data_IF_761655003276
#
_entry.id   IF_761655003276
#
_cell.length_a   1.000
_cell.length_b   1.000
_cell.length_c   1.000
_cell.angle_alpha   90.00
_cell.angle_beta   90.00
_cell.angle_gamma   90.00
#
_symmetry.space_group_name_H-M   'P 1'
#
loop_
_entity.id
_entity.type
_entity.pdbx_description
1 polymer ?
#
# COMPACT_ATOMS: atom_id res chain seq x y z
N UNK A 1 0.40 4.66 -25.54
CA UNK A 1 1.13 4.77 -23.89
C UNK A 1 2.76 4.70 -24.06
N UNK A 2 2.84 4.34 -25.11
CA UNK A 2 4.61 4.32 -25.15
C UNK A 2 5.23 5.56 -25.79
N UNK A 3 4.20 6.52 -26.48
CA UNK A 3 4.87 7.50 -26.27
C UNK A 3 4.73 8.92 -25.42
N UNK A 4 3.81 8.20 -24.10
CA UNK A 4 4.15 8.95 -22.93
C UNK A 4 5.15 8.32 -22.05
N UNK A 5 5.48 6.95 -22.31
CA UNK A 5 6.84 6.77 -21.62
C UNK A 5 8.09 7.16 -21.90
N UNK A 6 8.46 7.02 -23.72
CA UNK A 6 9.29 7.80 -24.12
C UNK A 6 9.70 9.35 -23.71
N UNK A 7 8.41 9.81 -23.63
CA UNK A 7 8.75 11.18 -23.30
C UNK A 7 8.99 10.98 -21.76
N UNK A 8 8.68 10.71 -21.22
CA UNK A 8 8.42 10.94 -19.39
C UNK A 8 10.00 10.21 -19.16
N UNK A 9 10.74 8.82 -19.86
CA UNK A 9 12.45 8.76 -20.10
C UNK A 9 12.71 9.76 -20.61
N UNK A 10 12.71 10.25 -21.28
CA UNK A 10 13.72 11.62 -21.99
C UNK A 10 13.86 12.20 -21.00
N UNK A 11 12.21 12.84 -20.23
CA UNK A 11 12.78 13.98 -19.08
C UNK A 11 13.50 13.45 -17.96
N UNK A 12 13.13 12.66 -17.95
CA UNK A 12 13.95 11.63 -16.67
C UNK A 12 15.58 11.97 -16.10
N UNK A 13 15.99 11.71 -17.68
CA UNK A 13 17.56 11.68 -18.18
C UNK A 13 17.99 13.53 -18.04
N UNK A 14 17.49 14.25 -18.82
CA UNK A 14 17.26 15.50 -18.73
C UNK A 14 16.05 16.57 -18.40
N UNK A 15 16.17 16.94 -17.29
CA UNK A 15 15.35 17.51 -16.30
C UNK A 15 15.15 18.75 -17.04
N UNK A 16 15.96 19.43 -17.67
CA UNK A 16 15.58 20.74 -18.63
C UNK A 16 14.41 20.60 -19.49
N UNK A 17 14.33 19.70 -20.28
CA UNK A 17 13.14 19.53 -20.71
C UNK A 17 11.60 19.45 -20.21
N UNK A 18 11.44 19.81 -18.84
CA UNK A 18 10.75 19.89 -18.03
C UNK A 18 10.21 21.13 -18.56
N UNK A 19 10.92 22.27 -19.25
CA UNK A 19 10.66 23.84 -19.34
C UNK A 19 9.52 23.79 -20.75
N UNK A 20 9.92 22.43 -21.65
CA UNK A 20 8.77 22.35 -22.89
C UNK A 20 6.97 22.07 -22.50
N UNK A 21 6.00 22.86 -22.71
CA UNK A 21 4.81 22.12 -23.17
C UNK A 21 3.96 20.84 -22.81
N UNK A 22 4.76 20.13 -23.93
CA UNK A 22 4.23 18.86 -24.00
C UNK A 22 4.67 17.73 -22.92
N UNK A 23 5.98 18.13 -22.87
CA UNK A 23 6.74 17.68 -21.45
C UNK A 23 5.64 17.29 -20.12
N UNK A 24 5.32 18.80 -19.99
CA UNK A 24 4.30 19.09 -18.65
C UNK A 24 3.02 18.52 -19.19
N UNK A 25 2.38 18.17 -20.30
CA UNK A 25 1.23 17.97 -20.64
C UNK A 25 1.36 16.56 -20.48
N UNK A 26 2.31 15.21 -21.32
CA UNK A 26 2.61 13.88 -20.83
C UNK A 26 2.60 13.83 -19.56
N UNK A 27 3.49 14.31 -18.44
CA UNK A 27 3.45 14.42 -16.93
C UNK A 27 1.88 14.40 -16.70
N UNK A 28 1.22 15.62 -16.28
CA UNK A 28 0.15 15.82 -16.33
C UNK A 28 -1.40 14.69 -16.58
N UNK A 29 -0.59 14.08 -17.76
CA UNK A 29 -1.46 12.83 -18.65
C UNK A 29 -1.41 11.50 -17.73
N UNK A 30 -0.09 11.89 -17.09
CA UNK A 30 0.37 10.37 -16.46
C UNK A 30 -0.52 10.46 -14.92
N UNK A 31 -0.31 11.60 -14.36
CA UNK A 31 -1.15 11.84 -13.09
C UNK A 31 -2.69 11.96 -13.27
N UNK A 32 -3.00 11.93 -14.44
CA UNK A 32 -4.23 12.29 -14.89
C UNK A 32 -4.92 10.65 -14.96
N UNK A 33 -3.85 9.94 -15.70
CA UNK A 33 -4.46 8.56 -15.74
C UNK A 33 -4.04 7.25 -14.58
N UNK A 34 -3.84 7.93 -14.01
CA UNK A 34 -3.27 7.37 -12.22
C UNK A 34 -4.60 7.67 -11.08
N UNK A 35 -5.08 8.90 -11.60
CA UNK A 35 -6.42 9.49 -10.36
C UNK A 35 -7.06 8.68 -10.96
N UNK A 36 -7.83 8.18 -12.30
CA UNK A 36 -9.09 7.35 -12.99
C UNK A 36 -8.35 5.70 -12.93
N UNK A 37 -7.50 5.57 -12.12
CA UNK A 37 -7.29 4.11 -12.49
C UNK A 37 -6.49 3.49 -13.47
N UNK A 38 -6.83 4.63 -14.61
CA UNK A 38 -6.11 3.68 -16.56
C UNK A 38 -4.96 3.37 -16.09
N UNK A 39 -3.92 3.87 -15.54
CA UNK A 39 -2.61 3.60 -14.95
C UNK A 39 -2.84 3.40 -13.87
N UNK A 40 -1.78 2.39 -13.22
CA UNK A 40 -1.05 1.79 -11.62
C UNK A 40 0.41 1.69 -11.85
N UNK A 41 0.69 2.00 -10.94
CA UNK A 41 2.44 1.73 -10.92
C UNK A 41 3.01 0.53 -10.64
N UNK A 42 2.09 -0.26 -10.00
CA UNK A 42 2.67 -2.18 -10.17
C UNK A 42 1.31 -2.44 -10.73
N UNK A 43 1.30 -3.58 -11.29
CA UNK A 43 -0.09 -5.18 -11.65
C UNK A 43 0.16 -5.89 -11.52
N UNK A 44 -0.51 -6.91 -11.34
CA UNK A 44 -0.05 -8.35 -11.57
C UNK A 44 0.13 -8.87 -12.64
N UNK A 45 0.68 -9.70 -13.06
CA UNK A 45 1.04 -10.42 -14.68
C UNK A 45 -0.01 -11.51 -14.38
N UNK A 46 -0.13 -12.25 -15.66
CA UNK A 46 -0.86 -13.26 -16.06
C UNK A 46 -0.24 -14.56 -14.93
N UNK A 47 0.77 -14.62 -15.03
CA UNK A 47 1.73 -15.78 -14.18
C UNK A 47 1.51 -15.66 -12.66
N UNK A 48 0.69 -14.24 -12.21
CA UNK A 48 0.67 -13.89 -10.87
C UNK A 48 2.10 -13.56 -10.28
N UNK A 49 2.72 -12.66 -11.11
CA UNK A 49 4.09 -12.02 -10.71
C UNK A 49 3.62 -11.05 -10.80
N UNK A 50 4.44 -9.67 -10.10
CA UNK A 50 4.04 -8.63 -9.99
C UNK A 50 4.85 -7.53 -11.13
N UNK A 51 4.32 -6.70 -12.14
CA UNK A 51 5.53 -5.86 -12.88
C UNK A 51 5.60 -4.21 -12.41
N UNK A 52 6.43 -3.66 -12.01
CA UNK A 52 6.68 -2.68 -11.94
C UNK A 52 6.58 -1.30 -13.01
N UNK A 53 6.14 -0.56 -12.95
CA UNK A 53 6.00 0.60 -14.24
C UNK A 53 6.71 1.94 -13.70
N UNK A 54 7.95 1.29 -13.55
CA UNK A 54 9.25 2.42 -12.98
C UNK A 54 9.14 3.93 -13.86
N UNK A 55 8.74 3.78 -14.73
CA UNK A 55 8.29 5.31 -15.55
C UNK A 55 7.07 6.11 -14.90
N UNK A 56 6.21 5.12 -14.87
CA UNK A 56 5.15 5.88 -13.56
C UNK A 56 5.77 6.52 -12.51
N UNK A 57 6.46 6.12 -11.81
CA UNK A 57 7.09 6.62 -10.87
C UNK A 57 8.14 7.77 -11.11
N UNK A 58 8.85 7.50 -12.19
CA UNK A 58 9.35 8.89 -13.24
C UNK A 58 8.66 10.29 -12.77
N UNK A 59 7.39 9.70 -13.80
CA UNK A 59 6.52 10.88 -14.54
C UNK A 59 5.94 11.51 -12.42
N UNK A 60 6.07 10.46 -11.31
CA UNK A 60 5.03 11.04 -10.48
C UNK A 60 6.28 12.16 -9.93
N UNK A 61 7.73 11.85 -10.11
CA UNK A 61 8.87 12.52 -9.01
C UNK A 61 8.97 13.51 -10.71
N UNK A 62 8.31 13.41 -11.51
CA UNK A 62 9.17 14.66 -12.18
C UNK A 62 7.72 15.92 -12.21
N UNK A 63 6.28 15.24 -11.55
CA UNK A 63 5.02 16.36 -10.98
C UNK A 63 5.57 17.21 -10.63
N UNK A 64 6.40 16.65 -8.84
CA UNK A 64 6.65 17.95 -7.95
C UNK A 64 7.14 19.03 -8.53
N UNK A 65 7.84 19.10 -9.24
CA UNK A 65 8.84 20.28 -9.51
C UNK A 65 8.02 21.23 -10.54
N UNK A 66 7.07 20.70 -11.02
CA UNK A 66 5.76 21.50 -11.66
C UNK A 66 4.91 21.97 -11.31
N UNK A 67 4.80 21.90 -9.83
CA UNK A 67 3.96 21.87 -9.26
C UNK A 67 4.03 23.16 -8.25
N UNK A 68 3.22 24.10 -7.86
CA UNK A 68 3.65 25.72 -7.02
C UNK A 68 2.96 25.24 -5.46
N UNK A 69 3.97 25.93 -4.62
CA UNK A 69 3.56 25.72 -3.37
C UNK A 69 2.26 26.89 -3.32
N UNK A 70 1.21 26.70 -2.69
CA UNK A 70 -0.28 27.21 -2.36
C UNK A 70 -0.41 27.44 -1.15
N UNK A 71 -0.97 28.32 -0.61
CA UNK A 71 -1.52 28.46 1.03
C UNK A 71 -3.21 27.71 1.12
N UNK A 72 -3.32 26.82 1.65
CA UNK A 72 -4.94 26.10 1.97
C UNK A 72 -5.22 26.54 3.30
N UNK A 73 -6.15 27.34 3.51
CA UNK A 73 -7.13 27.42 4.47
C UNK A 73 -7.98 26.27 4.81
N UNK A 74 -8.26 26.35 5.75
CA UNK A 74 -9.83 25.46 6.46
C UNK A 74 -10.13 25.77 7.71
N UNK A 75 -11.13 26.89 7.65
CA UNK A 75 -11.20 27.32 9.30
C UNK A 75 -10.37 28.24 9.99
N UNK A 76 -9.75 27.49 11.18
CA UNK A 76 -8.80 27.96 11.52
C UNK A 76 -6.97 27.08 11.47
N UNK A 77 -7.15 26.26 10.16
CA UNK A 77 -6.23 25.67 10.26
C UNK A 77 -5.18 26.23 8.99
N UNK A 78 -4.37 26.34 8.99
CA UNK A 78 -3.67 26.67 7.59
C UNK A 78 -2.51 25.62 7.13
N UNK A 79 -2.50 25.77 6.12
CA UNK A 79 -1.42 24.15 5.13
C UNK A 79 -0.58 25.46 4.32
N UNK A 80 0.44 24.91 3.59
CA UNK A 80 1.12 24.79 2.57
C UNK A 80 1.87 23.53 1.94
N UNK A 81 1.13 23.42 0.57
CA UNK A 81 1.74 22.37 -0.42
C UNK A 81 1.48 22.70 -1.09
N UNK A 82 2.05 21.51 -2.16
CA UNK A 82 1.62 22.11 -3.62
C UNK A 82 0.77 20.53 -4.83
N UNK A 83 0.39 19.80 -3.66
CA UNK A 83 -0.10 18.25 -4.18
C UNK A 83 -2.25 18.82 -4.20
N UNK A 84 -2.67 18.56 -5.48
CA UNK A 84 -3.99 19.35 -4.62
C UNK A 84 -4.32 17.50 -4.28
N UNK A 85 -5.95 18.09 -3.44
CA UNK A 85 -6.39 16.35 -3.07
C UNK A 85 -7.61 16.24 -3.92
N UNK A 86 -8.11 14.62 -4.00
CA UNK A 86 -8.49 14.24 -5.08
C UNK A 86 -9.82 14.42 -4.44
N UNK A 87 -10.67 14.72 -5.73
CA UNK A 87 -11.97 15.35 -6.24
C UNK A 87 -13.09 14.19 -6.56
N UNK A 88 -14.31 14.42 -6.69
CA UNK A 88 -15.34 13.50 -7.26
C UNK A 88 -15.93 12.43 -6.48
N UNK A 89 -16.00 12.41 -5.22
CA UNK A 89 -15.91 10.82 -4.54
C UNK A 89 -17.30 10.49 -5.10
N UNK A 90 -18.79 11.37 -5.12
CA UNK A 90 -19.94 10.88 -5.46
C UNK A 90 -20.15 10.19 -6.61
N UNK A 91 -19.17 10.96 -7.28
CA UNK A 91 -19.31 9.83 -8.80
C UNK A 91 -19.00 8.74 -9.40
N UNK A 92 -17.77 8.62 -8.23
CA UNK A 92 -16.96 7.53 -8.05
C UNK A 92 -17.32 6.33 -7.26
N UNK A 93 -18.33 6.83 -6.77
CA UNK A 93 -19.37 6.25 -5.61
C UNK A 93 -18.17 5.88 -4.74
N UNK A 94 -17.37 6.32 -4.02
CA UNK A 94 -16.32 6.54 -3.25
C UNK A 94 -17.02 7.03 -1.85
N UNK A 95 -16.96 6.43 -0.72
CA UNK A 95 -17.12 6.94 0.44
C UNK A 95 -16.39 7.49 1.85
N UNK A 96 -16.51 8.78 1.72
CA UNK A 96 -15.32 9.24 2.27
C UNK A 96 -15.71 10.38 3.48
N UNK A 97 -15.29 9.81 4.48
CA UNK A 97 -16.04 9.90 5.76
C UNK A 97 -15.16 11.00 6.33
N UNK A 98 -15.32 12.29 7.21
CA UNK A 98 -14.46 13.61 7.75
C UNK A 98 -13.86 12.63 8.98
N UNK A 99 -13.07 13.43 8.50
CA UNK A 99 -11.88 13.88 7.72
C UNK A 99 -10.79 13.10 6.90
N UNK A 100 -11.60 12.28 6.30
CA UNK A 100 -10.40 11.52 5.35
C UNK A 100 -9.82 11.86 4.05
N UNK A 101 -8.98 12.12 3.68
CA UNK A 101 -8.02 12.82 2.55
C UNK A 101 -7.14 11.92 1.83
N UNK A 102 -7.13 12.37 0.33
CA UNK A 102 -6.42 11.60 -0.85
C UNK A 102 -5.98 12.83 -1.13
N UNK A 103 -4.97 12.36 -2.11
CA UNK A 103 -4.36 13.01 -3.12
C UNK A 103 -4.38 12.59 -4.08
N UNK A 104 -4.61 13.74 -4.96
CA UNK A 104 -4.78 13.31 -6.76
C UNK A 104 -3.36 13.09 -7.05
N UNK A 105 -3.84 11.85 -8.43
CA UNK A 105 -3.31 10.69 -8.54
C UNK A 105 -3.45 9.77 -7.90
N UNK A 106 -4.04 9.76 -6.46
CA UNK A 106 -4.59 8.18 -6.15
C UNK A 106 -5.52 7.59 -6.79
N UNK A 107 -5.84 5.90 -6.72
CA UNK A 107 -7.68 5.52 -8.17
C UNK A 107 -7.88 5.18 -6.44
N UNK A 108 -9.11 5.43 -6.45
CA UNK A 108 -10.02 4.51 -5.39
C UNK A 108 -11.00 4.19 -6.69
N UNK A 109 -11.54 2.92 -6.73
CA UNK A 109 -12.31 2.19 -7.28
C UNK A 109 -13.68 2.45 -6.51
N UNK A 110 -14.77 1.98 -7.11
CA UNK A 110 -16.06 2.30 -6.43
C UNK A 110 -16.14 1.32 -5.35
N UNK A 111 -17.23 1.63 -4.76
CA UNK A 111 -16.86 1.29 -3.24
C UNK A 111 -15.99 1.32 -2.51
N UNK A 112 -15.20 1.75 -2.69
CA UNK A 112 -13.56 2.32 -1.29
C UNK A 112 -14.56 2.88 0.25
N UNK A 113 -14.46 2.68 0.94
CA UNK A 113 -14.93 3.18 2.00
C UNK A 113 -13.62 3.60 2.98
N UNK A 114 -13.43 5.38 2.65
CA UNK A 114 -12.54 5.70 3.40
C UNK A 114 -12.92 6.14 4.91
N UNK A 115 -12.87 5.98 6.31
CA UNK A 115 -12.87 5.97 7.49
C UNK A 115 -11.56 7.71 7.59
N UNK A 116 -11.86 8.34 8.86
CA UNK A 116 -10.82 9.44 8.56
C UNK A 116 -9.30 8.55 8.61
N UNK A 117 -8.43 8.66 7.68
CA UNK A 117 -6.54 8.21 7.57
C UNK A 117 -6.55 8.81 5.61
N UNK A 118 -5.41 8.49 5.17
CA UNK A 118 -4.79 9.23 4.32
C UNK A 118 -4.92 8.46 3.48
N UNK A 119 -4.55 8.40 1.95
CA UNK A 119 -4.18 7.80 0.61
C UNK A 119 -3.30 8.67 0.07
N UNK A 120 -1.93 8.32 -0.15
CA UNK A 120 -1.18 8.97 -0.73
C UNK A 120 -1.14 9.15 -2.56
N UNK A 121 -0.87 10.27 -3.15
CA UNK A 121 -0.50 9.99 -4.76
C UNK A 121 0.15 9.03 -5.20
N UNK A 122 -0.20 8.24 -6.46
CA UNK A 122 -0.32 7.16 -7.29
C UNK A 122 -0.15 5.73 -6.39
N UNK A 123 -0.94 5.98 -5.31
CA UNK A 123 -1.78 4.56 -4.65
C UNK A 123 -2.97 4.10 -5.43
N UNK A 124 -2.91 2.66 -5.09
CA UNK A 124 -4.67 2.13 -6.48
C UNK A 124 -5.17 1.50 -5.35
N UNK A 125 -6.23 1.47 -4.66
CA UNK A 125 -7.59 1.23 -3.92
C UNK A 125 -8.31 0.50 -4.25
N UNK A 126 -8.49 -0.98 -4.22
CA UNK A 126 -9.64 -1.88 -4.79
C UNK A 126 -10.90 -1.51 -4.43
N UNK A 127 -11.79 -2.00 -4.92
CA UNK A 127 -13.51 -2.15 -4.90
C UNK A 127 -13.98 -2.91 -3.56
N UNK A 128 -14.98 -2.16 -2.61
CA UNK A 128 -14.94 -2.96 -1.45
C UNK A 128 -13.91 -3.15 -0.13
N UNK A 129 -12.56 -2.38 -0.25
CA UNK A 129 -11.66 -1.91 0.62
C UNK A 129 -11.92 -1.13 1.36
N UNK A 130 -11.64 -1.45 2.66
CA UNK A 130 -12.48 -0.23 4.22
C UNK A 130 -10.56 0.12 4.57
N UNK A 131 -10.53 1.09 4.35
CA UNK A 131 -9.50 2.03 5.47
C UNK A 131 -9.83 2.79 6.65
N UNK A 132 -9.66 1.93 7.30
CA UNK A 132 -9.85 2.67 8.31
C UNK A 132 -9.71 3.52 9.34
N UNK A 133 -10.01 3.85 10.47
CA UNK A 133 -9.52 5.37 11.21
C UNK A 133 -7.98 5.36 11.31
N UNK A 134 -7.32 6.32 11.08
CA UNK A 134 -6.00 6.63 11.45
C UNK A 134 -5.11 5.63 10.45
N UNK A 135 -5.76 4.84 9.59
CA UNK A 135 -4.73 3.94 8.43
C UNK A 135 -4.01 5.24 7.55
N UNK A 136 -3.20 4.27 6.88
CA UNK A 136 -2.16 4.99 5.89
C UNK A 136 -1.80 4.28 4.79
N UNK A 137 -2.14 4.54 3.35
CA UNK A 137 -1.89 4.11 2.57
C UNK A 137 -1.01 5.12 1.71
N UNK A 138 0.49 4.67 1.57
CA UNK A 138 1.57 5.38 1.46
C UNK A 138 1.62 5.57 -0.61
N UNK A 139 2.47 6.20 -0.92
CA UNK A 139 2.69 6.25 -2.25
C UNK A 139 2.91 5.23 -2.84
N UNK A 140 2.32 5.20 -4.12
CA UNK A 140 2.39 4.16 -4.92
C UNK A 140 2.30 3.04 -4.40
N UNK A 141 1.24 2.69 -3.53
CA UNK A 141 0.89 1.08 -2.46
C UNK A 141 0.08 0.84 -3.40
N UNK A 142 -0.39 -0.31 -3.40
CA UNK A 142 -0.90 -1.29 -4.25
C UNK A 142 -2.29 -2.16 -3.41
N UNK A 143 -3.29 -2.08 -3.07
CA UNK A 143 -4.39 -2.71 -2.34
C UNK A 143 -4.82 -2.75 -2.86
N UNK A 144 -5.50 -4.62 -2.81
CA UNK A 144 -6.27 -5.64 -3.77
C UNK A 144 -7.65 -5.27 -3.38
N UNK A 145 -8.75 -5.98 -3.85
CA UNK A 145 -10.13 -5.69 -3.77
C UNK A 145 -10.40 -6.57 -2.90
N UNK A 146 -11.64 -5.97 -1.69
CA UNK A 146 -12.04 -6.66 -0.32
C UNK A 146 -10.88 -6.27 1.01
N UNK A 147 -9.95 -5.72 0.87
CA UNK A 147 -8.91 -5.48 1.81
C UNK A 147 -9.64 -4.64 3.21
N UNK A 148 -9.43 -5.08 4.10
CA UNK A 148 -9.53 -4.54 5.75
C UNK A 148 -8.08 -4.38 6.01
N UNK A 149 -8.34 -2.44 5.85
CA UNK A 149 -7.11 -2.30 6.81
C UNK A 149 -7.37 -1.69 8.28
N UNK A 150 -7.55 -2.69 9.09
CA UNK A 150 -8.04 -1.75 10.10
C UNK A 150 -7.21 -0.79 10.58
N UNK A 151 -7.74 0.08 12.13
CA UNK A 151 -7.55 0.92 12.62
C UNK A 151 -5.99 1.44 12.73
N UNK A 152 -5.33 2.31 12.61
CA UNK A 152 -4.11 2.91 12.09
C UNK A 152 -3.10 2.42 12.07
N UNK A 153 -3.66 1.28 11.18
CA UNK A 153 -2.56 0.72 9.92
C UNK A 153 -1.61 1.28 8.94
N UNK A 154 -0.31 1.36 8.98
CA UNK A 154 0.50 1.77 7.88
C UNK A 154 0.99 1.36 6.94
N UNK A 155 0.45 1.31 5.65
CA UNK A 155 0.86 0.99 4.40
C UNK A 155 2.26 1.60 3.62
N UNK A 156 3.28 1.69 3.66
CA UNK A 156 4.38 2.25 3.53
C UNK A 156 4.27 2.90 2.13
N UNK A 157 4.71 3.84 1.45
CA UNK A 157 5.01 4.17 0.08
C UNK A 157 6.08 4.28 -0.08
N UNK A 158 6.30 3.92 -1.63
CA UNK A 158 8.03 3.23 -1.99
C UNK A 158 7.82 4.14 -3.22
N UNK A 159 8.05 5.59 -3.47
CA UNK A 159 8.32 6.34 -4.58
C UNK A 159 9.50 6.20 -5.25
N UNK A 160 10.54 6.41 -4.46
CA UNK A 160 12.34 5.99 -4.97
C UNK A 160 12.71 4.82 -4.22
N UNK A 161 13.87 4.39 -4.95
CA UNK A 161 14.29 4.50 -6.15
C UNK A 161 12.95 3.92 -7.19
N UNK A 162 13.08 4.55 -8.46
CA UNK A 162 11.73 4.14 -9.20
C UNK A 162 11.58 2.57 -9.49
N UNK A 163 12.70 2.11 -9.44
CA UNK A 163 12.58 0.27 -9.86
C UNK A 163 12.29 -0.57 -8.87
N UNK A 164 11.91 0.16 -7.36
CA UNK A 164 11.79 -0.89 -6.30
C UNK A 164 10.43 -1.28 -6.40
N UNK A 165 9.78 -2.31 -6.45
CA UNK A 165 8.07 -2.32 -5.83
C UNK A 165 7.33 -2.02 -4.79
N UNK A 166 6.21 -1.37 -5.48
CA UNK A 166 5.53 -0.97 -4.12
C UNK A 166 5.04 -1.66 -2.74
N UNK A 167 4.81 -1.03 -1.80
CA UNK A 167 4.57 -2.27 -1.01
C UNK A 167 2.70 -2.54 -1.37
N UNK A 168 2.50 -3.57 -1.82
CA UNK A 168 1.59 -5.03 -2.30
C UNK A 168 0.63 -5.69 -1.23
N UNK A 169 -0.50 -5.05 -0.78
CA UNK A 169 -1.58 -6.24 -0.51
C UNK A 169 -2.65 -6.56 -0.86
N UNK A 170 -2.70 -8.07 -1.53
CA UNK A 170 -3.63 -8.66 -2.47
C UNK A 170 -4.60 -8.80 -1.75
N UNK A 171 -6.17 -8.83 -2.97
CA UNK A 171 -7.27 -9.22 -2.71
C UNK A 171 -7.70 -9.96 -1.63
N UNK A 172 -8.45 -9.52 -0.29
CA UNK A 172 -8.93 -10.33 0.40
C UNK A 172 -8.36 -10.78 1.49
N UNK A 173 -7.20 -10.06 1.80
CA UNK A 173 -6.37 -9.31 2.86
C UNK A 173 -6.74 -9.06 3.89
N UNK A 174 -6.97 -9.32 5.66
CA UNK A 174 -7.22 -8.37 6.43
C UNK A 174 -5.44 -8.29 7.03
N UNK A 175 -5.75 -6.78 7.43
CA UNK A 175 -4.51 -5.93 8.26
C UNK A 175 -5.23 -5.51 9.75
N UNK A 176 -4.54 -6.48 10.74
CA UNK A 176 -5.01 -5.79 11.93
C UNK A 176 -4.76 -4.48 12.30
N UNK A 177 -4.72 -4.05 13.16
CA UNK A 177 -5.27 -2.92 14.13
C UNK A 177 -3.67 -2.39 14.28
N UNK A 178 -3.30 -1.36 13.96
CA UNK A 178 -1.52 -1.00 14.43
C UNK A 178 -0.38 -1.67 13.62
N UNK A 179 -0.72 -2.43 12.77
CA UNK A 179 0.37 -3.15 11.61
C UNK A 179 0.95 -2.34 10.96
N UNK A 180 2.07 -2.60 10.38
CA UNK A 180 2.67 -1.52 9.83
C UNK A 180 3.60 -2.50 8.73
N UNK A 181 3.08 -2.08 7.37
CA UNK A 181 3.67 -3.13 6.32
C UNK A 181 4.67 -2.24 5.28
N UNK A 182 5.77 -2.11 5.18
CA UNK A 182 6.41 -1.09 4.20
C UNK A 182 7.55 -1.81 3.47
N UNK A 183 8.63 -0.51 2.79
CA UNK A 183 9.33 -0.98 2.46
C UNK A 183 9.43 -2.20 1.05
N UNK A 184 8.04 -1.83 0.08
CA UNK A 184 7.40 -2.94 -0.99
C UNK A 184 7.66 -4.25 -0.09
N UNK A 185 7.04 -4.59 0.71
CA UNK A 185 6.54 -5.98 1.42
C UNK A 185 5.58 -6.47 0.71
N UNK A 186 5.51 -7.29 0.35
CA UNK A 186 3.99 -8.22 -0.38
C UNK A 186 3.59 -8.87 0.35
N UNK A 187 2.33 -8.59 0.88
CA UNK A 187 1.11 -9.69 1.40
C UNK A 187 0.46 -9.99 0.41
N UNK A 188 0.55 -11.31 0.17
CA UNK A 188 -0.45 -12.14 -0.82
C UNK A 188 -2.05 -12.32 -0.72
N UNK A 189 -2.50 -12.60 -1.36
CA UNK A 189 -4.19 -12.53 -1.44
C UNK A 189 -4.50 -13.52 -0.16
N UNK A 190 -5.94 -13.22 0.49
CA UNK A 190 -6.78 -13.67 1.32
C UNK A 190 -5.62 -13.93 2.78
N UNK A 191 -4.25 -13.34 2.95
CA UNK A 191 -3.68 -13.28 4.33
C UNK A 191 -3.95 -12.56 5.59
N UNK A 192 -3.60 -13.08 6.36
CA UNK A 192 -4.61 -12.46 7.98
C UNK A 192 -3.36 -11.96 8.65
N UNK A 193 -3.07 -10.93 8.58
CA UNK A 193 -2.26 -9.97 10.03
C UNK A 193 -3.07 -9.55 11.34
N UNK A 194 -2.39 -10.67 12.35
CA UNK A 194 -3.00 -9.93 13.57
C UNK A 194 -2.52 -8.49 13.90
N UNK A 195 -3.25 -8.10 14.86
CA UNK A 195 -2.74 -6.56 15.22
C UNK A 195 -1.37 -6.05 15.80
N UNK A 196 -0.81 -5.35 15.40
CA UNK A 196 0.74 -4.64 15.66
C UNK A 196 1.34 -6.00 15.04
N UNK A 197 1.09 -5.90 13.64
CA UNK A 197 2.22 -7.11 12.77
C UNK A 197 2.87 -6.02 12.59
N UNK A 198 4.60 -5.88 12.55
CA UNK A 198 5.52 -4.98 11.65
C UNK A 198 6.02 -5.85 10.76
N UNK A 199 5.77 -5.48 9.51
CA UNK A 199 6.68 -5.96 8.40
C UNK A 199 7.81 -5.04 7.16
N UNK A 200 8.74 -5.44 7.44
CA UNK A 200 10.02 -4.87 6.94
C UNK A 200 10.75 -5.65 5.91
N UNK A 201 11.26 -5.05 4.51
CA UNK A 201 11.93 -6.24 3.78
C UNK A 201 13.23 -6.81 4.85
N UNK A 202 13.47 -5.97 6.25
CA UNK A 202 14.27 -7.35 6.91
C UNK A 202 13.66 -7.97 8.32
N UNK A 203 12.11 -7.53 8.29
CA UNK A 203 11.85 -8.39 9.00
C UNK A 203 11.56 -10.07 8.77
N UNK A 204 12.06 -10.77 9.77
CA UNK A 204 11.75 -12.33 9.55
C UNK A 204 10.30 -12.82 9.66
N UNK A 205 10.10 -13.36 8.81
CA UNK A 205 8.41 -13.74 8.46
C UNK A 205 9.05 -15.72 8.71
N UNK A 206 8.68 -16.02 9.71
CA UNK A 206 8.86 -17.63 10.30
C UNK A 206 7.35 -17.97 10.39
N UNK A 207 7.30 -19.18 9.61
CA UNK A 207 6.78 -20.36 9.30
C UNK A 207 6.83 -21.52 10.36
N UNK A 208 6.26 -21.89 11.48
CA UNK A 208 5.94 -22.56 12.59
C UNK A 208 4.94 -23.56 12.38
N UNK A 209 3.94 -23.88 11.40
CA UNK A 209 3.13 -24.51 11.14
C UNK A 209 3.70 -26.06 10.62
N UNK A 210 4.58 -26.05 10.23
CA UNK A 210 5.43 -27.42 9.54
C UNK A 210 5.95 -28.08 11.35
N UNK A 211 7.11 -29.02 10.73
CA UNK A 211 8.55 -29.87 11.97
C UNK A 211 9.02 -28.98 12.08
N UNK A 212 9.25 -28.46 10.60
CA UNK A 212 10.95 -27.18 11.13
C UNK A 212 10.35 -26.04 10.16
N UNK A 213 11.08 -24.80 10.87
CA UNK A 213 10.71 -23.46 10.78
C UNK A 213 11.07 -23.29 9.42
N UNK A 214 9.98 -22.39 8.46
CA UNK A 214 10.57 -21.79 6.85
C UNK A 214 10.35 -20.46 7.34
N UNK A 215 11.41 -19.44 7.10
CA UNK A 215 11.93 -18.37 6.91
C UNK A 215 11.68 -17.51 5.45
N UNK A 216 10.66 -16.57 5.97
CA UNK A 216 10.03 -15.51 4.33
C UNK A 216 10.83 -14.64 4.49
N UNK A 217 11.18 -13.28 4.14
CA UNK A 217 11.56 -12.59 3.94
C UNK A 217 10.62 -11.39 2.78
N UNK A 218 10.30 -10.51 3.16
CA UNK A 218 9.26 -9.17 1.90
C UNK A 218 8.19 -10.03 1.38
N UNK A 219 7.97 -10.91 2.11
CA UNK A 219 6.93 -11.55 1.00
C UNK A 219 6.09 -12.51 2.35
N UNK A 220 4.77 -12.19 2.23
CA UNK A 220 3.50 -12.78 3.22
C UNK A 220 3.28 -13.83 2.03
N UNK A 221 3.38 -15.48 2.49
CA UNK A 221 2.63 -16.37 1.22
C UNK A 221 1.16 -16.29 1.59
N UNK A 222 0.33 -16.26 0.60
CA UNK A 222 -1.52 -16.39 0.64
C UNK A 222 -1.83 -17.08 1.70
N UNK A 223 -3.17 -16.57 2.23
CA UNK A 223 -3.89 -17.38 3.14
C UNK A 223 -3.26 -17.43 4.16
N UNK A 224 -1.83 -16.97 4.81
CA UNK A 224 -1.19 -17.42 5.66
C UNK A 224 -1.66 -16.57 6.88
N UNK A 225 -1.90 -17.08 8.16
CA UNK A 225 -1.98 -16.41 8.98
C UNK A 225 -1.05 -15.81 10.03
N UNK A 226 -0.64 -14.60 10.17
CA UNK A 226 0.06 -13.89 10.90
C UNK A 226 0.32 -13.19 11.93
N UNK A 227 1.03 -13.65 13.00
CA UNK A 227 0.98 -13.40 14.39
C UNK A 227 2.42 -12.09 14.47
N UNK A 228 2.58 -11.48 16.07
CA UNK A 228 3.55 -10.81 15.96
C UNK A 228 4.34 -11.93 17.04
N UNK A 229 5.59 -12.27 16.82
CA UNK A 229 6.55 -13.16 17.85
C UNK A 229 7.87 -12.48 18.05
N UNK A 230 8.76 -13.01 18.22
CA UNK A 230 10.11 -13.09 18.92
C UNK A 230 10.80 -14.48 18.20
N UNK A 231 12.62 -14.01 18.24
CA UNK A 231 13.44 -15.49 18.64
C UNK A 231 14.44 -14.76 18.90
N UNK A 232 15.06 -16.38 19.57
CA UNK A 232 16.05 -15.85 20.53
C UNK A 232 17.43 -15.55 19.43
N UNK A 233 18.73 -14.68 19.81
CA UNK A 233 19.22 -14.18 18.48
C UNK A 233 20.58 -13.89 19.51
N UNK A 234 21.58 -14.71 19.14
CA UNK A 234 22.76 -14.16 20.15
C UNK A 234 23.41 -13.02 19.73
N UNK A 235 24.51 -12.11 20.46
CA UNK A 235 25.06 -11.33 20.36
C UNK A 235 26.07 -11.21 21.39
N UNK A 236 27.36 -10.02 21.24
CA UNK A 236 28.15 -9.85 22.28
C UNK A 236 28.26 -10.40 23.93
N UNK A 237 26.57 -9.70 24.16
CA UNK A 237 26.25 -9.54 25.94
C UNK A 237 25.42 -10.56 26.05
N UNK A 238 25.21 -11.58 25.19
CA UNK A 238 24.37 -12.83 25.81
C UNK A 238 22.84 -13.28 25.06
N UNK A 239 22.15 -13.92 25.04
CA UNK A 239 20.97 -14.22 24.25
C UNK A 239 20.02 -13.28 24.20
N UNK A 240 19.23 -12.35 23.11
CA UNK A 240 18.02 -11.44 23.52
C UNK A 240 16.84 -12.46 22.71
N UNK A 241 15.94 -12.14 22.71
CA UNK A 241 14.77 -11.87 21.81
C UNK A 241 14.58 -10.61 20.68
N UNK A 242 14.51 -11.19 19.64
CA UNK A 242 14.65 -10.19 18.59
C UNK A 242 13.52 -10.08 17.88
N UNK A 243 12.41 -9.28 17.64
CA UNK A 243 11.04 -9.30 16.82
C UNK A 243 10.85 -10.04 15.42
N UNK A 244 10.03 -10.99 15.08
CA UNK A 244 10.18 -11.56 14.04
C UNK A 244 8.07 -11.42 13.65
N UNK A 245 7.83 -11.73 13.08
CA UNK A 245 6.27 -12.12 12.52
C UNK A 245 6.32 -13.43 12.23
N UNK A 246 5.12 -14.27 12.95
CA UNK A 246 5.17 -15.95 13.07
C UNK A 246 3.81 -15.97 11.64
N UNK A 247 3.98 -16.94 11.15
CA UNK A 247 3.00 -17.66 10.21
C UNK A 247 2.89 -19.08 11.37
N UNK A 248 1.79 -18.80 11.70
CA UNK A 248 0.91 -20.21 12.99
C UNK A 248 -0.22 -20.91 11.92
N UNK A 249 -0.43 -20.71 10.62
CA UNK A 249 -1.74 -21.59 10.37
C UNK A 249 -1.59 -20.97 8.47
N UNK A 250 -2.88 -21.74 7.98
CA UNK A 250 -3.10 -20.56 6.88
C UNK A 250 -4.71 -20.96 7.05
N UNK A 251 -5.73 -19.85 6.19
CA UNK A 251 -6.97 -19.56 6.48
C UNK A 251 -7.61 -20.72 5.71
N UNK A 252 -8.51 -21.36 5.97
CA UNK A 252 -9.40 -23.05 5.69
C UNK A 252 -10.66 -22.54 4.62
N UNK A 253 -10.78 -23.04 3.75
CA UNK A 253 -11.67 -22.50 2.73
C UNK A 253 -13.08 -22.43 3.29
N UNK A 254 -13.12 -23.13 4.21
CA UNK A 254 -14.40 -23.20 5.07
C UNK A 254 -14.65 -21.73 5.98
N UNK A 255 -13.47 -20.98 5.97
CA UNK A 255 -13.34 -19.88 6.80
C UNK A 255 -13.65 -18.25 5.96
N UNK A 256 -14.66 -18.74 4.23
CA UNK A 256 -14.53 -17.65 3.78
C UNK A 256 -15.41 -17.00 3.52
N UNK A 257 -16.58 -17.34 4.36
CA UNK A 257 -17.74 -16.51 4.04
C UNK A 257 -18.41 -15.52 5.02
N UNK A 258 -18.25 -15.57 5.76
CA UNK A 258 -18.48 -14.77 6.87
C UNK A 258 -17.95 -14.68 8.43
N UNK A 259 -16.79 -15.60 8.64
CA UNK A 259 -15.91 -15.55 10.11
C UNK A 259 -14.77 -14.15 10.00
N UNK A 260 -15.40 -13.43 11.29
CA UNK A 260 -14.77 -11.82 11.56
C UNK A 260 -13.16 -12.87 11.84
N UNK A 261 -11.75 -11.73 12.28
CA UNK A 261 -11.11 -11.87 12.48
C UNK A 261 -10.74 -12.65 13.99
N UNK A 262 -11.78 -11.95 14.40
CA UNK A 262 -11.67 -13.25 16.09
C UNK A 262 -11.71 -14.99 15.44
N UNK A 263 -12.23 -15.25 14.75
CA UNK A 263 -12.14 -16.75 14.08
C UNK A 263 -11.46 -17.16 13.83
N UNK A 264 -10.77 -16.42 13.02
CA UNK A 264 -9.40 -17.04 12.59
C UNK A 264 -8.35 -17.00 13.32
N UNK A 265 -7.92 -15.86 14.38
CA UNK A 265 -6.99 -16.02 15.40
C UNK A 265 -7.54 -16.91 16.42
N UNK A 266 -9.19 -17.00 16.94
CA UNK A 266 -9.14 -17.79 18.38
C UNK A 266 -9.29 -19.22 17.60
N UNK A 267 -9.10 -20.04 16.52
CA UNK A 267 -8.68 -21.08 15.62
C UNK A 267 -7.30 -21.81 16.46
N UNK A 268 -6.44 -20.81 16.31
CA UNK A 268 -5.25 -20.83 16.91
C UNK A 268 -4.80 -20.44 18.26
N UNK A 269 -5.64 -20.80 18.94
CA UNK A 269 -5.14 -20.30 20.74
C UNK A 269 -5.16 -18.71 20.90
N UNK A 270 -5.35 -17.67 19.58
CA UNK A 270 -4.33 -16.40 20.16
C UNK A 270 -5.32 -15.79 20.27
N UNK A 271 -5.14 -14.73 21.69
CA UNK A 271 -6.29 -13.97 22.74
C UNK A 271 -6.19 -12.63 21.32
N UNK A 272 -7.70 -12.51 21.73
CA UNK A 272 -7.98 -11.21 20.86
C UNK A 272 -8.96 -9.90 21.36
#
# INVERSE_FOLDING_TARGET
MDQLRQTIEQAWEDRSLLKDKRVQEAVQQVLSQLDQGKLRVAAPLSDGTWQVNDWVKKAVVLYFPLQQMETIEVGPFEFHDKIPLKRNYKAQGVRVVPHAIARYGAFLEEGVIMMPSYVNLGAWVGSGTMVDTWATVGSCAQIGRNVHLSGGVGIGGVLEPPQASPTIIEDNCFIGSRSIVVEGVHVEKEAVLGANVVLTKSTRIIDVTGKEPVTHKGRVPARSVVIPGTYPKEFPAGTYQVACALIIGQRKASTDLKTSLNEALREYNVAV
#
